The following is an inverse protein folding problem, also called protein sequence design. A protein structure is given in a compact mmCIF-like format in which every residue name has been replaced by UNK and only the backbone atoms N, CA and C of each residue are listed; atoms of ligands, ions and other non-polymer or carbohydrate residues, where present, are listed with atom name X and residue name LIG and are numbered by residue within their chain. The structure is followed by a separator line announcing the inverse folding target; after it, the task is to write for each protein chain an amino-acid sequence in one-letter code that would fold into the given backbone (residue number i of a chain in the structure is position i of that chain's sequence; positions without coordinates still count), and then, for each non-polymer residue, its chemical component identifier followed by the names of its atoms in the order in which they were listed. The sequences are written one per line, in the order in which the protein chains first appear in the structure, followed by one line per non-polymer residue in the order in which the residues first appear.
data_IF_801912560440
#
_entry.id   IF_801912560440
#
_cell.length_a   1.000
_cell.length_b   1.000
_cell.length_c   1.000
_cell.angle_alpha   90.00
_cell.angle_beta   90.00
_cell.angle_gamma   90.00
#
_symmetry.space_group_name_H-M   'P 1'
#
loop_
_entity.id
_entity.type
_entity.pdbx_description
1 polymer ?
#
# COMPACT_ATOMS: atom_id res chain seq x y z
N UNK A 1 6.11 -21.61 2.84
CA UNK A 1 4.88 -21.74 4.36
C UNK A 1 4.81 -20.37 4.98
N UNK A 2 4.21 -19.86 4.96
CA UNK A 2 4.60 -19.17 6.04
C UNK A 2 3.87 -19.52 7.20
N UNK A 3 4.88 -19.09 8.47
CA UNK A 3 4.47 -19.30 9.86
C UNK A 3 3.09 -19.14 10.51
N UNK A 4 2.50 -19.74 10.28
CA UNK A 4 1.28 -19.56 11.10
C UNK A 4 1.27 -19.33 12.38
N UNK A 5 0.37 -17.90 12.45
CA UNK A 5 0.92 -17.71 14.01
C UNK A 5 -0.12 -18.38 14.66
N UNK A 6 0.54 -19.22 15.88
CA UNK A 6 -0.17 -20.42 16.66
C UNK A 6 -0.93 -19.99 17.76
N UNK A 7 -0.14 -18.56 18.08
CA UNK A 7 -0.78 -17.95 19.34
C UNK A 7 -0.63 -16.57 19.64
N UNK A 8 -1.46 -15.66 20.28
CA UNK A 8 -1.32 -14.80 20.79
C UNK A 8 -0.53 -14.10 21.86
N UNK A 9 -0.08 -13.82 22.56
CA UNK A 9 0.04 -13.49 23.92
C UNK A 9 0.03 -11.61 24.20
N UNK A 10 -0.60 -11.54 24.85
CA UNK A 10 -0.92 -10.28 25.61
C UNK A 10 0.06 -9.93 26.75
N UNK A 11 0.80 -9.14 27.07
CA UNK A 11 1.66 -9.28 28.30
C UNK A 11 0.88 -7.60 28.61
N UNK A 12 0.66 -7.73 30.07
CA UNK A 12 -0.17 -6.06 30.55
C UNK A 12 1.47 -5.94 31.46
N UNK A 13 0.85 -4.39 31.94
CA UNK A 13 1.83 -3.44 32.42
C UNK A 13 1.74 -4.14 33.96
N UNK A 14 1.09 -5.00 34.61
CA UNK A 14 1.48 -5.45 36.08
C UNK A 14 2.08 -6.76 36.03
N UNK A 15 2.24 -6.93 34.28
CA UNK A 15 3.71 -8.32 34.56
C UNK A 15 2.89 -9.62 34.06
N UNK A 16 1.21 -9.72 34.17
CA UNK A 16 0.25 -10.60 33.87
C UNK A 16 0.27 -10.89 32.06
N UNK A 17 0.33 -12.29 32.03
CA UNK A 17 0.19 -12.82 30.67
C UNK A 17 -0.90 -13.39 30.14
N UNK A 18 -1.73 -13.05 29.04
CA UNK A 18 -2.80 -14.31 28.48
C UNK A 18 -2.88 -14.24 27.08
N UNK A 19 -2.68 -15.14 27.03
CA UNK A 19 -2.57 -16.34 25.87
C UNK A 19 -3.86 -16.90 24.98
N UNK A 20 -3.74 -16.85 23.59
CA UNK A 20 -5.09 -17.46 23.40
C UNK A 20 -5.02 -17.58 21.56
N UNK A 21 -5.28 -19.15 21.37
CA UNK A 21 -5.13 -19.38 19.75
C UNK A 21 -5.71 -18.40 18.76
N UNK A 22 -4.66 -17.93 17.76
CA UNK A 22 -4.99 -17.33 16.59
C UNK A 22 -6.21 -17.17 16.12
N UNK A 23 -6.49 -18.86 15.81
CA UNK A 23 -8.07 -19.23 15.38
C UNK A 23 -8.80 -19.24 16.02
N UNK A 24 -8.88 -18.57 17.39
CA UNK A 24 -9.98 -18.83 18.57
C UNK A 24 -10.23 -17.07 18.97
N UNK A 25 -9.69 -16.06 18.28
CA UNK A 25 -9.67 -14.83 18.27
C UNK A 25 -10.82 -14.31 17.03
N UNK A 26 -11.60 -13.12 17.33
CA UNK A 26 -12.74 -12.84 16.65
C UNK A 26 -12.24 -12.97 15.41
N UNK A 27 -12.65 -12.78 14.22
CA UNK A 27 -12.29 -12.27 12.54
C UNK A 27 -11.29 -11.11 13.26
N UNK A 28 -12.57 -9.61 13.26
CA UNK A 28 -11.51 -8.85 13.26
C UNK A 28 -10.60 -8.58 13.24
N UNK A 29 -10.26 -9.04 14.71
CA UNK A 29 -8.82 -8.97 15.71
C UNK A 29 -7.88 -10.00 14.78
N UNK A 30 -8.29 -10.91 14.14
CA UNK A 30 -7.27 -11.58 13.47
C UNK A 30 -6.91 -10.86 12.39
N UNK A 31 -8.09 -10.15 11.48
CA UNK A 31 -7.42 -8.97 10.44
C UNK A 31 -6.23 -8.21 10.83
N UNK A 32 -6.68 -7.49 11.74
CA UNK A 32 -6.03 -6.48 12.52
C UNK A 32 -4.51 -7.28 13.16
N UNK A 33 -4.45 -7.89 13.16
CA UNK A 33 -2.99 -8.64 13.54
C UNK A 33 -2.57 -9.06 12.76
N UNK A 34 -3.20 -9.92 11.13
CA UNK A 34 -2.72 -10.21 10.42
C UNK A 34 -2.10 -8.66 9.14
N UNK A 35 -2.66 -7.27 9.76
CA UNK A 35 -1.96 -5.99 9.52
C UNK A 35 -0.66 -5.74 9.69
N UNK A 36 -0.48 -5.89 10.94
CA UNK A 36 0.51 -5.74 11.89
C UNK A 36 1.82 -6.28 11.05
N UNK A 37 3.16 -5.23 11.14
CA UNK A 37 4.55 -5.22 10.35
C UNK A 37 4.83 -6.96 10.47
N UNK A 38 5.07 -7.48 11.77
CA UNK A 38 5.31 -8.41 12.51
C UNK A 38 4.77 -10.00 11.68
N UNK A 39 3.84 -9.69 11.35
CA UNK A 39 2.67 -10.85 10.36
C UNK A 39 2.93 -10.94 8.69
N UNK A 40 3.33 -9.74 8.36
CA UNK A 40 3.18 -10.05 7.00
C UNK A 40 5.07 -10.65 6.42
N UNK A 41 4.51 -11.41 5.61
CA UNK A 41 5.67 -12.55 5.13
C UNK A 41 6.11 -12.00 3.56
N UNK A 42 7.57 -11.78 3.42
CA UNK A 42 7.85 -10.77 1.86
C UNK A 42 7.23 -11.92 1.49
N UNK A 43 6.83 -10.87 -0.21
CA UNK A 43 6.28 -12.15 -1.18
C UNK A 43 7.52 -12.74 -1.63
N UNK A 44 7.59 -13.75 -2.03
CA UNK A 44 8.20 -15.04 -3.09
C UNK A 44 8.61 -14.58 -3.88
N UNK A 45 7.43 -13.44 -4.99
CA UNK A 45 8.06 -13.49 -6.23
C UNK A 45 7.40 -11.36 -6.59
N UNK A 46 8.09 -10.67 -6.18
CA UNK A 46 7.88 -9.10 -5.61
C UNK A 46 7.24 -8.78 -6.80
N UNK A 47 8.08 -8.84 -7.89
CA UNK A 47 7.95 -8.88 -9.36
C UNK A 47 6.35 -8.77 -9.78
N UNK A 48 5.99 -9.68 -9.75
CA UNK A 48 4.33 -10.37 -10.25
C UNK A 48 3.40 -9.68 -8.93
N UNK A 49 3.40 -9.21 -8.10
CA UNK A 49 2.53 -8.74 -6.94
C UNK A 49 1.91 -7.37 -7.88
N UNK A 50 0.73 -6.97 -7.18
CA UNK A 50 0.16 -5.75 -7.96
C UNK A 50 0.27 -4.56 -6.87
N UNK A 51 0.32 -3.14 -6.94
CA UNK A 51 0.48 -2.75 -6.01
C UNK A 51 -0.30 -1.15 -6.58
N UNK A 52 -1.19 -0.60 -5.49
CA UNK A 52 -1.57 0.64 -5.61
C UNK A 52 -0.27 1.72 -4.81
N UNK A 53 0.36 2.64 -6.00
CA UNK A 53 1.30 3.95 -5.95
C UNK A 53 0.17 4.77 -5.64
N UNK A 54 -0.05 5.53 -4.32
CA UNK A 54 -0.66 6.64 -4.88
C UNK A 54 -0.08 8.24 -4.02
N UNK A 55 0.05 9.43 -4.95
CA UNK A 55 0.49 10.30 -4.55
C UNK A 55 -0.35 11.48 -4.09
N UNK A 56 0.36 12.46 -3.01
CA UNK A 56 -1.01 13.51 -2.29
C UNK A 56 -0.04 14.71 -2.93
N UNK A 57 -0.70 15.87 -3.09
CA UNK A 57 -0.34 17.15 -3.28
C UNK A 57 0.66 17.74 -2.10
N UNK A 58 1.31 17.21 -0.87
CA UNK A 58 2.11 17.72 -0.71
C UNK A 58 3.29 16.98 -0.87
N UNK A 59 3.49 15.77 -1.81
CA UNK A 59 4.60 15.15 -2.63
C UNK A 59 4.40 14.20 -1.12
N UNK A 60 3.68 13.54 -0.71
CA UNK A 60 3.66 12.43 0.30
C UNK A 60 3.43 11.52 -1.01
N UNK A 61 4.26 10.28 -0.78
CA UNK A 61 3.98 8.93 -1.83
C UNK A 61 3.70 7.55 -0.81
N UNK A 62 2.52 7.27 -0.93
CA UNK A 62 2.02 5.49 -0.06
C UNK A 62 1.67 4.18 -1.23
N UNK A 63 2.47 2.76 -0.99
CA UNK A 63 2.70 2.06 -1.23
C UNK A 63 1.42 0.87 -1.05
N UNK A 64 0.73 0.31 -1.55
CA UNK A 64 0.03 -0.91 -1.08
C UNK A 64 -0.75 -2.01 -1.86
N UNK A 65 -0.08 -2.89 -1.32
CA UNK A 65 -0.23 -4.47 -2.04
C UNK A 65 -1.64 -4.59 -2.07
N UNK A 66 -2.01 -5.15 -3.40
CA UNK A 66 -3.38 -5.31 -3.73
C UNK A 66 -3.74 -6.61 -4.51
N UNK A 67 -5.06 -6.88 -4.33
CA UNK A 67 -5.12 -8.33 -5.16
C UNK A 67 -4.84 -8.55 -6.11
N UNK A 68 -3.95 -9.31 -6.82
CA UNK A 68 -3.22 -9.71 -8.08
C UNK A 68 -4.40 -10.05 -9.02
N UNK A 69 -5.81 -10.38 -8.79
CA UNK A 69 -7.02 -10.60 -9.58
C UNK A 69 -7.49 -9.01 -9.80
N UNK A 70 -7.00 -7.56 -9.59
CA UNK A 70 -7.56 -6.71 -9.75
C UNK A 70 -7.15 -5.93 -11.20
N UNK A 71 -7.96 -6.10 -12.18
CA UNK A 71 -7.64 -5.27 -13.68
C UNK A 71 -7.56 -3.93 -13.75
N UNK A 72 -8.24 -3.09 -13.20
CA UNK A 72 -8.97 -1.30 -13.47
C UNK A 72 -9.15 -1.08 -11.89
N UNK A 73 -9.17 0.27 -12.27
CA UNK A 73 -9.40 1.38 -11.32
C UNK A 73 -11.24 1.46 -11.54
N UNK A 74 -12.23 1.36 -10.86
CA UNK A 74 -13.89 1.70 -11.58
C UNK A 74 -13.98 2.83 -10.82
N UNK A 75 -14.17 3.36 -9.70
CA UNK A 75 -14.04 4.60 -8.78
C UNK A 75 -13.28 5.52 -8.12
N UNK A 76 -13.03 6.40 -7.58
CA UNK A 76 -13.04 7.36 -6.38
C UNK A 76 -14.02 8.24 -5.97
N UNK A 77 -14.11 8.11 -4.63
CA UNK A 77 -14.74 9.07 -4.09
C UNK A 77 -14.41 9.15 -2.46
N UNK A 78 -14.77 10.09 -2.10
CA UNK A 78 -14.52 10.98 -0.50
C UNK A 78 -16.12 11.05 0.03
N UNK A 79 -16.19 10.59 1.80
CA UNK A 79 -17.18 10.70 2.38
C UNK A 79 -16.94 11.38 3.32
N UNK A 80 -17.11 13.01 3.83
CA UNK A 80 -16.74 13.80 4.68
C UNK A 80 -18.25 13.65 5.82
N UNK A 81 -17.93 12.88 6.76
CA UNK A 81 -18.90 13.32 7.99
C UNK A 81 -18.35 13.82 8.93
N UNK A 82 -17.89 13.50 10.23
CA UNK A 82 -16.75 13.38 11.29
C UNK A 82 -15.63 13.81 10.67
N UNK A 83 -15.04 12.88 10.12
CA UNK A 83 -13.77 12.49 9.37
C UNK A 83 -14.43 12.20 8.11
N UNK A 84 -12.90 12.39 6.75
CA UNK A 84 -13.34 12.37 5.73
C UNK A 84 -12.27 10.72 5.63
N UNK A 85 -13.05 10.14 4.32
CA UNK A 85 -12.86 8.48 4.31
C UNK A 85 -12.89 8.59 2.58
N UNK A 86 -11.54 8.22 1.75
CA UNK A 86 -11.38 8.13 0.42
C UNK A 86 -11.68 6.69 0.57
N UNK A 87 -12.44 6.21 -0.69
CA UNK A 87 -12.74 4.91 -1.05
C UNK A 87 -12.53 4.68 -2.63
N UNK A 88 -11.33 3.89 -2.98
CA UNK A 88 -10.94 3.36 -3.92
C UNK A 88 -11.67 1.79 -4.90
N UNK A 89 -11.77 2.01 -5.36
CA UNK A 89 -13.15 0.56 -5.62
C UNK A 89 -11.70 0.02 -7.00
N UNK A 90 -11.57 -1.21 -6.98
CA UNK A 90 -10.50 -1.77 -8.08
C UNK A 90 -11.58 -2.87 -8.77
N UNK A 91 -11.54 -3.22 -9.75
CA UNK A 91 -12.71 -4.13 -10.75
C UNK A 91 -11.95 -5.71 -10.59
N UNK A 92 -12.33 -6.50 -10.24
CA UNK A 92 -11.68 -7.98 -10.16
C UNK A 92 -12.64 -9.04 -11.03
N UNK A 93 -11.78 -9.58 -11.85
CA UNK A 93 -12.53 -10.94 -12.38
C UNK A 93 -13.56 -11.70 -12.41
N UNK A 94 -13.37 -12.09 -10.27
CA UNK A 94 -14.34 -12.36 -9.82
C UNK A 94 -15.58 -12.36 -9.26
N UNK A 95 -15.91 -10.83 -9.62
CA UNK A 95 -17.21 -10.40 -9.51
C UNK A 95 -17.50 -9.39 -8.50
N UNK A 96 -16.56 -9.01 -7.15
CA UNK A 96 -16.25 -8.52 -6.19
C UNK A 96 -15.50 -7.47 -6.42
N UNK A 97 -15.70 -6.51 -6.48
CA UNK A 97 -14.43 -5.04 -6.40
C UNK A 97 -13.37 -4.86 -5.04
N UNK A 98 -12.49 -5.05 -5.03
CA UNK A 98 -11.69 -4.58 -3.77
C UNK A 98 -11.96 -3.21 -3.49
N UNK A 99 -12.10 -2.97 -2.27
CA UNK A 99 -11.84 -1.70 -1.51
C UNK A 99 -10.78 -1.31 -1.05
N UNK A 100 -10.28 -0.40 -1.23
CA UNK A 100 -9.31 0.31 -0.50
C UNK A 100 -9.97 1.55 -0.41
N UNK A 101 -9.56 1.60 1.62
CA UNK A 101 -9.81 2.95 1.73
C UNK A 101 -8.83 3.88 2.16
N UNK A 102 -8.57 5.29 1.79
CA UNK A 102 -8.07 6.09 1.93
C UNK A 102 -8.26 7.19 2.99
N UNK A 103 -7.38 7.22 4.08
CA UNK A 103 -7.29 7.83 5.62
C UNK A 103 -7.04 9.13 5.59
N UNK A 104 -5.99 8.99 4.42
CA UNK A 104 -4.60 10.51 4.81
C UNK A 104 -5.13 11.50 3.48
N UNK A 105 -5.30 12.73 4.38
CA UNK A 105 -5.85 13.00 3.22
C UNK A 105 -6.60 13.23 1.70
N UNK A 106 -7.74 12.16 2.17
CA UNK A 106 -8.16 11.48 0.41
C UNK A 106 -8.79 12.83 -0.22
N UNK A 107 -9.09 14.08 -0.23
CA UNK A 107 -9.29 14.92 -0.65
C UNK A 107 -7.54 15.89 -1.72
N UNK A 108 -6.95 15.51 -0.66
CA UNK A 108 -5.45 15.88 -1.53
C UNK A 108 -5.01 14.81 -2.63
N UNK A 109 -5.46 14.06 -2.58
CA UNK A 109 -5.13 12.93 -3.38
C UNK A 109 -4.73 13.18 -4.94
N UNK A 110 -3.46 13.47 -5.30
CA UNK A 110 -3.29 14.06 -6.78
C UNK A 110 -2.81 12.67 -7.49
N UNK A 111 -2.39 11.92 -7.10
CA UNK A 111 -2.39 10.63 -8.75
C UNK A 111 -2.50 9.69 -7.74
N UNK A 112 -2.93 8.49 -8.73
CA UNK A 112 -2.90 7.03 -8.27
C UNK A 112 -2.74 6.07 -9.45
N UNK A 113 -1.75 5.33 -9.31
CA UNK A 113 -1.11 4.79 -10.27
C UNK A 113 -1.60 3.18 -10.05
N UNK A 114 -1.97 2.25 -11.00
CA UNK A 114 -2.29 0.64 -10.40
C UNK A 114 -1.55 0.19 -11.90
N UNK A 115 -2.80 -0.24 -13.03
CA UNK A 115 -1.74 -0.30 -14.19
C UNK A 115 -1.53 0.45 -14.96
N UNK A 116 -1.97 1.63 -15.32
CA UNK A 116 -1.75 3.20 -15.36
C UNK A 116 -2.27 4.45 -14.88
N UNK A 117 -1.68 5.44 -14.89
CA UNK A 117 -1.74 6.44 -14.13
C UNK A 117 -3.24 7.15 -14.43
N UNK A 118 -3.77 7.42 -13.23
CA UNK A 118 -4.98 8.43 -13.21
C UNK A 118 -4.75 9.55 -12.34
N UNK A 119 -5.28 10.83 -12.74
CA UNK A 119 -5.32 12.35 -12.08
C UNK A 119 -6.80 11.94 -11.29
N UNK A 120 -6.79 12.18 -10.50
CA UNK A 120 -8.12 12.07 -9.70
C UNK A 120 -8.73 13.67 -9.71
N UNK A 121 -9.73 14.38 -10.48
CA UNK A 121 -10.40 15.62 -10.65
C UNK A 121 -11.95 15.46 -9.47
N UNK A 122 -12.28 16.88 -8.67
CA UNK A 122 -13.36 17.12 -8.05
C UNK A 122 -14.46 16.85 -9.09
N UNK A 123 -15.13 16.03 -9.04
CA UNK A 123 -16.45 16.32 -10.29
C UNK A 123 -17.51 17.27 -9.67
N UNK A 124 -18.00 16.50 -8.46
CA UNK A 124 -19.46 17.33 -7.98
C UNK A 124 -19.08 16.73 -6.24
N UNK A 125 -20.15 17.74 -5.65
CA UNK A 125 -20.38 17.28 -4.02
C UNK A 125 -21.65 17.21 -4.07
N UNK A 126 -22.05 15.77 -3.61
CA UNK A 126 -23.43 15.80 -2.67
C UNK A 126 -23.78 15.77 -1.14
N UNK A 127 -24.26 16.56 -0.96
CA UNK A 127 -24.95 16.74 0.61
C UNK A 127 -26.20 16.12 1.25
N UNK A 128 -26.04 15.29 2.25
CA UNK A 128 -27.47 14.62 2.63
C UNK A 128 -27.08 14.40 3.95
N UNK A 129 -27.92 15.79 4.98
CA UNK A 129 -27.47 15.86 6.01
C UNK A 129 -26.08 16.63 6.63
N UNK A 130 -25.67 15.36 7.45
CA UNK A 130 -23.91 15.79 8.18
C UNK A 130 -23.56 14.89 7.23
N UNK A 131 -23.59 14.27 6.16
CA UNK A 131 -23.01 13.81 5.32
C UNK A 131 -22.35 14.58 3.79
N UNK A 132 -21.13 14.33 3.47
CA UNK A 132 -21.02 15.04 1.91
C UNK A 132 -20.47 13.92 1.43
N UNK A 133 -21.15 13.31 0.01
CA UNK A 133 -19.87 12.96 -0.84
C UNK A 133 -19.87 13.54 -2.20
N UNK A 134 -18.25 13.19 -1.42
CA UNK A 134 -17.10 14.33 -3.27
C UNK A 134 -17.06 12.91 -3.96
N UNK A 135 -17.54 13.28 -5.43
CA UNK A 135 -17.14 12.14 -6.46
C UNK A 135 -16.10 12.96 -7.43
N UNK A 136 -14.81 12.00 -7.75
CA UNK A 136 -13.95 12.21 -8.41
C UNK A 136 -13.88 11.79 -10.06
N UNK A 137 -13.95 12.57 -11.17
CA UNK A 137 -13.64 11.75 -12.28
C UNK A 137 -12.15 11.25 -12.37
N UNK A 138 -11.64 10.33 -13.07
CA UNK A 138 -10.54 9.64 -13.12
C UNK A 138 -10.20 10.05 -14.31
N UNK A 139 -9.16 10.23 -15.00
CA UNK A 139 -8.99 10.99 -16.29
C UNK A 139 -7.00 10.48 -16.36
N UNK A 140 -7.12 9.93 -17.71
CA UNK A 140 -5.64 9.06 -17.60
C UNK A 140 -4.01 10.26 -17.94
N UNK A 141 -3.50 9.95 -16.25
CA UNK A 141 -2.49 10.78 -16.88
C UNK A 141 -1.38 10.13 -17.69
N UNK A 142 -0.10 10.68 -18.01
CA UNK A 142 1.16 10.02 -18.58
C UNK A 142 1.45 8.64 -17.43
N UNK A 143 2.11 7.68 -18.30
CA UNK A 143 2.53 6.76 -17.89
C UNK A 143 3.39 6.91 -16.57
N UNK A 144 3.17 6.92 -15.42
CA UNK A 144 3.88 7.40 -14.21
C UNK A 144 5.00 5.89 -13.67
N UNK A 145 4.55 4.91 -14.49
CA UNK A 145 5.88 3.78 -13.77
C UNK A 145 7.44 4.17 -14.58
N UNK A 146 7.54 4.58 -15.61
CA UNK A 146 9.11 4.86 -16.07
C UNK A 146 8.93 6.30 -15.18
N UNK A 147 8.05 7.06 -14.74
CA UNK A 147 8.92 8.02 -13.79
C UNK A 147 9.25 7.19 -12.57
N UNK A 148 8.18 6.44 -11.74
CA UNK A 148 8.62 5.66 -10.67
C UNK A 148 9.92 4.94 -10.63
N UNK A 149 10.54 3.92 -11.95
CA UNK A 149 11.41 3.78 -12.11
C UNK A 149 12.91 4.76 -12.53
N UNK A 150 12.32 5.82 -13.07
CA UNK A 150 13.73 6.83 -13.04
C UNK A 150 13.80 6.92 -11.86
N UNK A 151 12.48 7.77 -10.95
CA UNK A 151 13.13 7.73 -9.50
C UNK A 151 13.79 6.55 -8.86
N UNK A 152 13.11 5.56 -8.61
CA UNK A 152 14.06 4.32 -8.11
C UNK A 152 16.02 4.26 -8.81
N UNK A 153 16.01 4.60 -9.67
CA UNK A 153 17.13 4.30 -10.44
C UNK A 153 18.18 5.55 -9.97
N UNK A 154 17.46 6.61 -9.90
CA UNK A 154 18.44 7.65 -9.03
C UNK A 154 18.72 7.66 -7.80
N UNK A 155 17.84 7.06 -6.75
CA UNK A 155 17.86 6.82 -5.39
C UNK A 155 19.13 5.82 -5.17
N UNK A 156 18.76 4.80 -6.06
CA UNK A 156 20.21 3.60 -6.05
C UNK A 156 21.35 4.56 -6.52
N UNK A 157 21.44 5.50 -7.60
CA UNK A 157 22.75 5.86 -7.55
C UNK A 157 22.96 6.91 -6.28
N UNK A 158 22.14 8.06 -5.98
CA UNK A 158 22.31 8.92 -4.47
C UNK A 158 22.27 8.08 -3.52
N UNK A 159 22.68 6.54 -3.26
CA UNK A 159 22.75 6.44 -2.04
C UNK A 159 24.02 4.82 -2.17
N UNK A 160 24.77 5.25 -3.55
CA UNK A 160 25.55 4.12 -3.88
C UNK A 160 25.28 2.57 -4.21
N UNK A 161 23.77 2.61 -3.88
CA UNK A 161 23.43 0.92 -3.94
C UNK A 161 23.49 0.19 -5.52
N UNK A 162 23.72 -0.40 -5.49
CA UNK A 162 23.73 -1.82 -6.66
C UNK A 162 21.97 -2.28 -6.71
N UNK A 163 21.13 -2.05 -7.71
CA UNK A 163 19.79 -2.70 -7.80
C UNK A 163 19.83 -4.13 -7.93
N UNK A 164 20.98 -4.62 -7.74
CA UNK A 164 20.82 -5.58 -7.72
C UNK A 164 20.86 -6.56 -6.47
N UNK A 165 21.25 -5.99 -5.40
CA UNK A 165 21.66 -6.25 -4.32
C UNK A 165 20.00 -5.95 -3.67
N UNK A 166 19.03 -5.79 -3.90
CA UNK A 166 17.78 -5.11 -3.61
C UNK A 166 16.86 -5.96 -3.95
N UNK A 167 17.36 -7.16 -5.15
CA UNK A 167 16.63 -8.36 -5.24
C UNK A 167 15.71 -9.34 -4.03
N UNK A 168 16.90 -9.32 -2.97
CA UNK A 168 16.55 -10.46 -1.94
C UNK A 168 15.60 -10.32 -0.54
N UNK A 169 14.71 -10.46 -1.05
CA UNK A 169 13.90 -9.67 0.47
C UNK A 169 14.44 -10.43 2.00
N UNK A 170 15.00 -11.25 1.90
CA UNK A 170 15.08 -12.29 3.20
C UNK A 170 16.70 -12.08 3.82
N UNK A 171 17.79 -10.97 3.02
CA UNK A 171 18.96 -10.85 4.31
C UNK A 171 18.16 -9.51 4.82
N UNK A 172 19.21 -9.11 6.21
CA UNK A 172 18.54 -8.03 7.01
C UNK A 172 19.68 -6.95 6.64
N UNK A 173 20.35 -7.63 5.75
CA UNK A 173 21.26 -6.37 5.00
C UNK A 173 20.64 -5.58 3.92
N UNK A 174 20.01 -6.16 3.13
CA UNK A 174 18.88 -5.98 1.96
C UNK A 174 17.85 -5.18 2.21
N UNK A 175 17.19 -5.55 3.48
CA UNK A 175 15.81 -4.18 4.28
C UNK A 175 16.59 -3.44 4.41
N UNK A 176 17.72 -3.12 5.07
CA UNK A 176 18.53 -1.66 5.71
C UNK A 176 18.41 -1.24 4.12
N UNK A 177 18.77 -2.16 3.02
CA UNK A 177 19.10 -1.39 1.80
C UNK A 177 18.07 -0.55 1.54
N UNK A 178 17.04 -1.22 1.47
CA UNK A 178 15.42 -1.28 0.94
C UNK A 178 14.96 -0.04 1.74
N UNK A 179 15.00 0.19 3.01
CA UNK A 179 14.56 1.19 3.99
C UNK A 179 15.45 2.93 3.40
N UNK A 180 16.46 2.44 3.18
CA UNK A 180 17.49 3.83 2.65
C UNK A 180 16.74 4.39 1.62
N UNK A 181 16.79 3.57 0.41
CA UNK A 181 15.69 3.71 -0.85
C UNK A 181 14.61 4.13 -0.58
N UNK A 182 13.38 3.46 0.48
CA UNK A 182 12.18 4.41 0.50
C UNK A 182 12.36 5.19 0.98
N UNK A 183 13.36 5.49 1.89
CA UNK A 183 13.45 6.81 2.60
C UNK A 183 13.93 7.86 1.77
N UNK A 184 14.67 7.69 0.23
CA UNK A 184 15.23 8.59 -0.66
C UNK A 184 13.95 8.72 -1.63
N UNK A 185 13.59 7.86 -1.88
CA UNK A 185 12.24 8.05 -2.88
C UNK A 185 10.88 9.08 -2.47
N UNK A 186 10.88 9.17 -0.85
CA UNK A 186 10.26 9.27 0.22
C UNK A 186 8.47 8.40 -0.16
N UNK A 187 8.77 6.96 -0.03
CA UNK A 187 7.41 6.26 -0.06
C UNK A 187 7.29 5.93 1.58
N UNK A 188 6.16 5.46 1.66
CA UNK A 188 5.57 5.59 2.80
C UNK A 188 4.59 4.23 2.73
N UNK A 189 4.31 2.90 3.43
CA UNK A 189 3.31 2.33 3.49
C UNK A 189 1.78 2.80 4.18
N UNK A 190 1.08 2.24 3.33
CA UNK A 190 -0.42 2.56 3.64
C UNK A 190 -1.23 1.75 4.38
N UNK A 191 -0.61 0.26 4.25
CA UNK A 191 -1.13 -0.48 5.59
C UNK A 191 0.06 -1.22 5.88
N UNK A 192 0.93 -1.87 5.00
CA UNK A 192 1.97 -2.60 5.55
C UNK A 192 3.03 -2.63 5.49
N UNK A 193 4.36 -2.05 5.91
CA UNK A 193 5.94 -2.33 5.64
C UNK A 193 6.48 -3.26 5.04
N UNK A 194 6.04 -4.24 4.73
CA UNK A 194 6.42 -5.25 3.83
C UNK A 194 5.87 -4.93 2.24
N UNK A 195 5.05 -3.72 2.32
CA UNK A 195 4.50 -3.91 0.64
C UNK A 195 5.73 -2.68 0.07
N UNK A 196 6.14 -2.00 0.96
CA UNK A 196 7.09 -1.43 0.40
C UNK A 196 8.45 -1.90 0.20
N UNK A 197 8.88 -2.27 0.64
CA UNK A 197 9.90 -3.54 0.70
C UNK A 197 9.51 -4.24 -0.29
N UNK A 198 8.82 -4.28 -0.55
CA UNK A 198 8.45 -6.10 -2.02
C UNK A 198 8.33 -5.28 -2.86
N UNK A 199 7.34 -4.12 -3.20
CA UNK A 199 7.69 -2.80 -4.16
C UNK A 199 9.03 -2.39 -4.82
N UNK A 200 9.83 -2.35 -3.88
CA UNK A 200 11.10 -2.04 -4.05
C UNK A 200 12.05 -3.57 -4.51
N UNK A 201 11.73 -3.93 -3.98
CA UNK A 201 12.37 -5.63 -4.99
C UNK A 201 11.83 -5.95 -6.06
N UNK A 202 10.67 -5.62 -6.03
CA UNK A 202 9.80 -6.14 -7.73
C UNK A 202 10.46 -4.65 -8.47
N UNK A 203 10.52 -3.42 -8.24
CA UNK A 203 11.33 -2.39 -8.69
C UNK A 203 13.08 -2.73 -9.08
N UNK A 204 13.53 -3.46 -8.21
CA UNK A 204 15.06 -4.12 -8.57
C UNK A 204 14.93 -5.28 -9.72
N UNK A 205 14.01 -6.22 -9.39
CA UNK A 205 13.80 -6.94 -10.56
C UNK A 205 13.50 -6.97 -11.53
N UNK A 206 12.43 -5.50 -12.04
CA UNK A 206 12.21 -5.14 -13.58
C UNK A 206 13.29 -4.64 -14.36
N UNK A 207 14.68 -4.04 -13.35
CA UNK A 207 15.21 -3.10 -14.29
C UNK A 207 16.37 -3.73 -14.43
N UNK A 208 17.00 -3.97 -15.91
CA UNK A 208 17.86 -5.18 -15.95
C UNK A 208 18.78 -3.92 -16.27
#
# INVERSE_FOLDING_TARGET
MAKKAARVIVEFEDGSTVGSDFEALPSQLQFELMRQPFSAQPSADPAKEKYLYLEWEDGWKEVLRVDPGCSAINRYYVISRIEEVGRLSLDKEDGYPELVEITRRPMSLKKIHFTTTYLPELERSDREGKKTDHFFTLSKGKDSLADIQSAFKQACVDAEIDGATLRSTNSNESKKLQTLICKKMGLKAGLRTQDVADFIAGLAQTIK
#
